data_IF_133157969809
#
_entry.id   IF_133157969809
#
_cell.length_a   1.000
_cell.length_b   1.000
_cell.length_c   1.000
_cell.angle_alpha   90.00
_cell.angle_beta   90.00
_cell.angle_gamma   90.00
#
_symmetry.space_group_name_H-M   'P 1'
#
loop_
_entity.id
_entity.type
_entity.pdbx_description
1 polymer ?
#
# COMPACT_ATOMS: atom_id res chain seq x y z
N UNK A 1 43.24 -30.18 36.61
CA UNK A 1 42.00 -29.68 35.48
C UNK A 1 40.69 -30.40 35.50
N UNK A 2 39.91 -29.43 35.19
CA UNK A 2 38.43 -30.62 35.43
C UNK A 2 37.45 -28.87 35.25
N UNK A 3 38.10 -28.32 36.11
CA UNK A 3 37.06 -26.45 36.95
C UNK A 3 37.31 -25.73 35.80
N UNK A 4 37.31 -26.28 34.34
CA UNK A 4 37.72 -25.13 33.51
C UNK A 4 36.77 -25.71 32.37
N UNK A 5 36.29 -26.37 32.53
CA UNK A 5 35.58 -27.09 31.23
C UNK A 5 34.32 -26.15 31.29
N UNK A 6 33.90 -25.94 32.66
CA UNK A 6 32.15 -25.35 33.07
C UNK A 6 32.27 -24.29 32.91
N UNK A 7 32.98 -22.88 32.29
CA UNK A 7 33.16 -21.78 32.38
C UNK A 7 33.04 -21.81 30.91
N UNK A 8 33.30 -22.35 29.78
CA UNK A 8 33.30 -22.63 27.67
C UNK A 8 31.90 -23.02 28.06
N UNK A 9 31.17 -23.79 28.62
CA UNK A 9 29.40 -23.93 28.45
C UNK A 9 28.87 -22.96 28.66
N UNK A 10 29.21 -21.98 30.07
CA UNK A 10 28.25 -20.74 30.12
C UNK A 10 28.07 -19.66 29.59
N UNK A 11 29.91 -19.57 28.57
CA UNK A 11 30.21 -18.43 28.05
C UNK A 11 29.29 -18.59 26.14
N UNK A 12 28.33 -19.58 25.95
CA UNK A 12 28.18 -20.34 25.02
C UNK A 12 26.36 -20.07 25.00
N UNK A 13 26.12 -19.73 26.27
CA UNK A 13 24.27 -19.39 26.58
C UNK A 13 24.32 -18.01 26.23
N UNK A 14 25.06 -16.99 26.32
CA UNK A 14 24.62 -15.36 26.31
C UNK A 14 25.07 -15.05 25.17
N UNK A 15 24.86 -15.35 23.59
CA UNK A 15 24.35 -15.30 22.74
C UNK A 15 22.85 -15.07 22.97
N UNK A 16 22.70 -14.43 24.30
CA UNK A 16 20.37 -14.17 23.59
C UNK A 16 20.72 -12.74 22.56
N UNK A 17 20.77 -12.97 21.49
CA UNK A 17 20.10 -12.12 20.56
C UNK A 17 18.85 -11.18 20.58
N UNK A 18 19.07 -10.40 20.63
CA UNK A 18 17.58 -9.93 20.83
C UNK A 18 16.70 -10.07 19.85
N UNK A 19 15.85 -11.31 20.31
CA UNK A 19 14.67 -11.89 19.19
C UNK A 19 13.99 -10.88 18.86
N UNK A 20 14.38 -10.68 17.45
CA UNK A 20 13.69 -9.92 16.54
C UNK A 20 11.78 -10.38 17.20
N UNK A 21 11.11 -9.06 17.08
CA UNK A 21 9.64 -9.12 17.42
C UNK A 21 8.89 -8.49 16.88
N UNK A 22 8.42 -9.18 15.61
CA UNK A 22 7.21 -8.26 15.09
C UNK A 22 5.62 -8.67 15.15
N UNK A 23 5.18 -7.75 15.11
CA UNK A 23 3.45 -8.50 15.29
C UNK A 23 2.83 -7.25 15.29
N UNK A 24 1.35 -7.96 14.53
CA UNK A 24 0.22 -7.15 13.44
C UNK A 24 -0.88 -7.61 13.64
N UNK A 25 -1.65 -7.18 14.54
CA UNK A 25 -2.52 -7.77 14.68
C UNK A 25 -3.13 -8.89 15.47
N UNK A 26 -2.09 -9.57 16.07
CA UNK A 26 -1.96 -10.69 17.23
C UNK A 26 -1.24 -11.85 16.13
N UNK A 27 -0.85 -11.22 14.90
CA UNK A 27 -0.13 -12.31 13.82
C UNK A 27 0.85 -12.05 14.18
N UNK A 28 2.12 -12.88 14.83
CA UNK A 28 3.68 -12.85 14.80
C UNK A 28 4.51 -13.45 14.08
N UNK A 29 5.36 -12.17 13.41
CA UNK A 29 6.22 -12.98 12.56
C UNK A 29 7.14 -13.94 12.98
N UNK A 30 7.60 -14.92 12.42
CA UNK A 30 8.17 -15.83 12.62
C UNK A 30 10.28 -15.77 12.38
N UNK A 31 11.04 -16.23 11.60
CA UNK A 31 12.05 -15.73 11.23
C UNK A 31 11.72 -15.30 10.24
N UNK A 32 12.37 -13.91 9.69
CA UNK A 32 12.42 -12.77 8.78
C UNK A 32 13.33 -13.16 8.05
N UNK A 33 13.18 -13.25 6.28
CA UNK A 33 14.15 -13.45 5.52
C UNK A 33 14.71 -11.99 5.33
N UNK A 34 13.94 -10.82 5.41
CA UNK A 34 13.89 -9.21 4.60
C UNK A 34 13.65 -8.65 5.95
N UNK A 35 14.47 -7.62 6.34
CA UNK A 35 14.32 -6.79 7.56
C UNK A 35 15.33 -5.57 6.83
N UNK A 36 14.53 -4.50 6.27
CA UNK A 36 15.27 -3.69 5.37
C UNK A 36 14.47 -2.57 5.20
N UNK A 37 15.35 -1.37 5.61
CA UNK A 37 14.98 0.12 5.83
C UNK A 37 15.93 0.98 4.99
N UNK A 38 15.10 2.10 4.26
CA UNK A 38 15.61 3.24 3.60
C UNK A 38 15.26 4.62 3.93
N UNK A 39 16.37 5.79 3.96
CA UNK A 39 16.06 6.83 4.10
C UNK A 39 16.05 7.70 3.30
N UNK A 40 15.52 8.91 3.17
CA UNK A 40 15.49 10.20 2.19
C UNK A 40 15.25 11.04 3.10
N UNK A 41 15.82 12.55 2.53
CA UNK A 41 15.92 13.77 3.33
C UNK A 41 14.64 14.00 4.19
N UNK A 42 13.38 13.78 3.33
CA UNK A 42 11.61 13.65 4.18
C UNK A 42 11.26 12.49 4.49
N UNK A 43 12.10 11.24 4.29
CA UNK A 43 11.16 10.28 4.32
C UNK A 43 11.92 9.00 4.55
N UNK A 44 11.48 7.83 5.39
CA UNK A 44 11.71 6.73 5.64
C UNK A 44 10.73 5.77 5.16
N UNK A 45 11.13 4.38 4.48
CA UNK A 45 10.57 3.05 4.48
C UNK A 45 11.29 1.72 5.05
N UNK A 46 10.40 1.24 6.03
CA UNK A 46 10.61 -0.19 6.09
C UNK A 46 10.38 -1.50 5.62
N UNK A 47 10.79 -2.74 5.01
CA UNK A 47 9.79 -3.73 4.61
C UNK A 47 10.42 -4.94 5.46
N UNK A 48 9.84 -5.41 6.03
CA UNK A 48 9.52 -6.55 6.83
C UNK A 48 8.97 -7.63 6.49
N UNK A 49 9.74 -9.10 6.08
CA UNK A 49 9.27 -10.24 5.21
C UNK A 49 9.60 -11.33 5.67
N UNK A 50 8.84 -12.58 6.20
CA UNK A 50 9.29 -13.84 6.01
C UNK A 50 10.17 -14.17 5.37
N UNK A 51 9.61 -13.82 4.00
CA UNK A 51 9.86 -14.67 2.84
C UNK A 51 10.50 -13.94 1.87
N UNK A 52 11.51 -12.90 1.20
CA UNK A 52 11.89 -12.12 0.34
C UNK A 52 11.43 -12.44 -1.07
N UNK A 53 10.41 -12.25 -1.35
CA UNK A 53 9.39 -11.69 -2.97
C UNK A 53 9.54 -10.95 -4.15
N UNK A 54 10.06 -10.02 -3.28
CA UNK A 54 10.34 -8.51 -4.57
C UNK A 54 11.48 -8.90 -5.29
N UNK A 55 10.77 -8.18 -6.93
CA UNK A 55 12.02 -8.81 -7.87
C UNK A 55 13.43 -7.91 -7.94
N UNK A 56 14.15 -8.55 -8.07
CA UNK A 56 15.22 -8.14 -8.27
C UNK A 56 16.46 -7.50 -6.75
N UNK A 57 16.10 -8.48 -6.12
CA UNK A 57 16.50 -8.45 -4.64
C UNK A 57 16.38 -10.05 -4.06
N UNK A 58 17.16 -10.90 -4.79
CA UNK A 58 16.92 -12.32 -4.64
C UNK A 58 15.99 -13.03 -4.62
N UNK A 59 14.95 -12.64 -4.46
CA UNK A 59 13.79 -13.44 -3.76
C UNK A 59 13.62 -14.67 -4.89
N UNK A 60 13.75 -15.88 -3.78
CA UNK A 60 13.64 -17.49 -4.90
C UNK A 60 12.25 -17.29 -6.00
N UNK A 61 11.41 -16.44 -5.62
CA UNK A 61 10.22 -16.98 -6.36
C UNK A 61 9.93 -15.35 -6.84
N UNK A 62 10.29 -15.03 -7.96
CA UNK A 62 10.41 -14.06 -9.37
C UNK A 62 8.90 -13.47 -9.37
N UNK A 63 8.72 -12.46 -9.34
CA UNK A 63 7.23 -12.12 -9.67
C UNK A 63 7.00 -10.47 -10.23
N UNK A 64 6.87 -10.53 -11.79
CA UNK A 64 7.00 -9.20 -12.21
C UNK A 64 6.12 -8.21 -11.73
N UNK A 65 7.13 -6.83 -12.34
CA UNK A 65 6.18 -5.49 -11.93
C UNK A 65 6.55 -5.18 -10.60
N UNK A 66 6.85 -5.62 -10.05
CA UNK A 66 7.27 -5.10 -8.16
C UNK A 66 6.15 -5.20 -7.20
N UNK A 67 5.38 -5.95 -7.72
CA UNK A 67 4.04 -6.31 -6.79
C UNK A 67 4.00 -7.91 -6.78
N UNK A 68 3.48 -8.34 -5.71
CA UNK A 68 3.32 -9.83 -5.28
C UNK A 68 2.32 -9.80 -6.45
N UNK A 69 2.96 -11.05 -7.23
CA UNK A 69 2.02 -11.54 -8.46
C UNK A 69 1.65 -13.11 -7.66
N UNK A 70 0.12 -13.17 -6.93
CA UNK A 70 -0.56 -14.11 -6.53
C UNK A 70 -0.76 -15.12 -7.37
N UNK A 71 -0.42 -15.13 -8.43
CA UNK A 71 -0.96 -16.39 -9.09
C UNK A 71 0.56 -17.09 -9.43
N UNK A 72 1.61 -17.08 -8.89
CA UNK A 72 2.28 -18.71 -9.02
C UNK A 72 1.81 -19.27 -7.69
N UNK A 73 1.09 -21.02 -7.58
CA UNK A 73 0.78 -21.89 -7.04
C UNK A 73 2.13 -22.38 -6.23
N UNK A 74 3.17 -21.34 -6.32
CA UNK A 74 4.92 -21.32 -5.68
C UNK A 74 5.26 -20.21 -5.15
N UNK A 75 4.35 -19.47 -4.76
CA UNK A 75 4.71 -18.76 -3.57
C UNK A 75 4.66 -19.13 -2.29
N UNK A 76 5.60 -19.32 -1.17
CA UNK A 76 5.60 -19.62 -0.16
C UNK A 76 4.43 -18.38 0.92
N UNK A 77 3.36 -19.53 1.66
CA UNK A 77 2.83 -18.42 2.29
C UNK A 77 3.64 -17.66 3.45
N UNK A 78 3.34 -15.84 4.00
CA UNK A 78 4.04 -14.94 4.10
C UNK A 78 3.44 -14.17 4.91
N UNK A 79 3.78 -13.32 5.73
CA UNK A 79 3.54 -12.24 6.77
C UNK A 79 4.34 -11.22 6.15
N UNK A 80 3.88 -9.90 5.40
CA UNK A 80 4.66 -8.98 5.36
C UNK A 80 4.46 -7.82 5.82
N UNK A 81 5.13 -7.05 6.58
CA UNK A 81 4.69 -5.48 6.25
C UNK A 81 5.48 -4.74 6.16
N UNK A 82 5.16 -3.41 4.86
CA UNK A 82 5.41 -2.74 4.47
C UNK A 82 4.93 -1.13 5.26
N UNK A 83 5.84 -0.49 5.63
CA UNK A 83 5.73 1.03 6.56
C UNK A 83 6.66 2.03 6.15
N UNK A 84 5.64 3.09 5.83
CA UNK A 84 6.73 4.46 5.01
C UNK A 84 6.04 5.14 5.79
N UNK A 85 6.80 6.35 5.77
CA UNK A 85 7.04 7.49 7.16
C UNK A 85 7.28 8.54 5.98
N UNK A 86 6.38 9.91 5.58
CA UNK A 86 6.67 11.56 5.34
C UNK A 86 6.87 12.35 6.67
N UNK A 87 7.92 13.06 6.60
CA UNK A 87 7.95 13.96 7.20
C UNK A 87 7.96 15.53 6.61
N UNK A 88 6.84 16.39 6.87
CA UNK A 88 6.49 18.07 6.33
C UNK A 88 7.75 18.89 6.45
N UNK A 89 8.22 18.48 7.44
CA UNK A 89 9.65 18.92 8.04
C UNK A 89 10.66 18.81 8.01
N UNK A 90 11.22 17.88 7.08
CA UNK A 90 12.12 16.67 7.20
C UNK A 90 12.38 15.51 8.01
N UNK A 91 12.98 15.17 7.39
CA UNK A 91 13.64 13.44 8.83
C UNK A 91 14.99 13.85 9.73
N UNK A 92 14.62 14.01 11.26
CA UNK A 92 15.77 13.69 11.84
C UNK A 92 15.86 12.38 12.15
N UNK A 93 17.45 12.17 11.75
CA UNK A 93 17.49 10.75 11.76
C UNK A 93 19.34 10.92 12.12
N UNK A 94 19.96 9.97 13.11
CA UNK A 94 19.11 8.85 13.77
C UNK A 94 17.82 9.63 14.62
N UNK A 95 16.73 8.33 15.10
CA UNK A 95 16.08 8.72 15.65
C UNK A 95 16.58 7.54 16.97
N UNK A 96 16.37 9.03 18.35
CA UNK A 96 16.66 7.70 19.65
C UNK A 96 15.54 7.83 20.34
N UNK A 97 15.40 7.37 21.39
CA UNK A 97 14.31 7.13 22.19
C UNK A 97 14.37 8.51 22.92
N UNK A 98 15.17 9.31 23.06
CA UNK A 98 14.80 10.77 23.21
C UNK A 98 14.39 11.75 21.85
N UNK A 99 13.87 11.63 20.87
CA UNK A 99 13.90 12.04 19.57
C UNK A 99 12.49 11.48 19.19
N UNK A 100 11.63 10.60 19.85
CA UNK A 100 11.20 9.46 19.35
C UNK A 100 9.63 10.39 19.17
N UNK A 101 8.80 9.94 17.76
CA UNK A 101 8.12 10.78 17.31
C UNK A 101 6.67 10.13 17.12
N UNK A 102 5.67 10.59 17.09
CA UNK A 102 4.39 10.14 17.56
C UNK A 102 3.65 10.95 16.01
N UNK A 103 3.10 10.27 15.19
CA UNK A 103 2.15 10.37 13.86
C UNK A 103 0.97 10.29 13.93
N UNK A 104 0.01 10.58 14.01
CA UNK A 104 -1.61 10.39 14.59
C UNK A 104 -2.32 10.51 12.80
N UNK A 105 -1.50 10.81 11.58
CA UNK A 105 -2.23 10.87 10.30
C UNK A 105 -2.07 9.96 9.43
N UNK A 106 -2.56 8.68 9.43
CA UNK A 106 -2.23 8.00 8.10
C UNK A 106 -2.35 8.84 6.58
N UNK A 107 -1.64 8.10 5.40
CA UNK A 107 -1.56 8.60 4.43
C UNK A 107 -3.13 8.41 3.29
N UNK A 108 -3.48 7.19 3.72
CA UNK A 108 -4.66 6.93 3.34
C UNK A 108 -5.99 7.63 4.16
N UNK A 109 -6.00 8.00 5.07
CA UNK A 109 -7.17 8.77 5.75
C UNK A 109 -6.66 10.49 5.52
N UNK A 110 -5.36 10.79 4.95
CA UNK A 110 -5.06 12.29 4.47
C UNK A 110 -5.79 12.09 3.15
N UNK A 111 -5.01 11.42 2.33
CA UNK A 111 -5.60 11.12 0.75
C UNK A 111 -7.12 11.11 1.06
N UNK A 112 -8.01 9.91 1.65
CA UNK A 112 -9.35 10.17 1.93
C UNK A 112 -10.23 11.83 1.94
N UNK A 113 -9.32 12.43 3.14
CA UNK A 113 -9.71 13.88 3.40
C UNK A 113 -9.85 14.94 2.00
N UNK A 114 -8.75 14.74 1.35
CA UNK A 114 -8.36 15.19 0.59
C UNK A 114 -9.33 15.08 -0.73
N UNK A 115 -9.30 13.76 -1.18
CA UNK A 115 -10.52 13.34 -2.42
C UNK A 115 -11.90 14.10 -1.65
N UNK A 116 -12.43 13.90 -0.56
CA UNK A 116 -13.62 14.13 0.04
C UNK A 116 -13.95 16.10 -0.28
N UNK A 117 -12.74 16.26 0.59
CA UNK A 117 -12.47 18.09 0.44
C UNK A 117 -12.63 18.28 -0.95
N UNK A 118 -12.25 18.27 -2.01
CA UNK A 118 -11.89 18.49 -3.50
C UNK A 118 -13.54 18.56 -4.16
N UNK A 119 -14.31 16.73 -3.84
CA UNK A 119 -15.68 16.93 -4.27
C UNK A 119 -16.18 17.62 -3.84
N UNK A 120 -16.42 17.82 -2.24
CA UNK A 120 -17.22 19.16 -1.88
C UNK A 120 -17.04 20.75 -2.72
N UNK A 121 -15.62 20.52 -3.18
CA UNK A 121 -15.28 22.04 -3.71
C UNK A 121 -16.07 21.81 -5.22
N UNK A 122 -16.18 21.08 -5.40
CA UNK A 122 -16.50 20.52 -6.85
C UNK A 122 -18.34 20.64 -7.36
N UNK A 123 -18.31 20.55 -5.84
CA UNK A 123 -20.08 20.31 -5.79
C UNK A 123 -20.85 21.59 -5.68
N UNK A 124 -20.15 22.40 -4.75
CA UNK A 124 -20.35 23.63 -4.10
C UNK A 124 -20.56 24.92 -5.26
N UNK A 125 -19.20 24.71 -6.50
CA UNK A 125 -18.95 25.24 -7.41
C UNK A 125 -19.94 25.11 -8.56
N UNK A 126 -20.68 24.99 -8.67
CA UNK A 126 -22.41 24.53 -9.63
C UNK A 126 -21.69 23.22 -10.00
N UNK A 127 -22.81 22.55 -8.76
CA UNK A 127 -23.43 21.33 -8.90
C UNK A 127 -24.31 20.96 -10.11
N UNK A 128 -24.96 21.77 -10.66
CA UNK A 128 -26.23 21.62 -11.82
C UNK A 128 -25.41 21.72 -13.26
N UNK A 129 -23.97 22.10 -13.56
CA UNK A 129 -22.90 21.96 -14.47
C UNK A 129 -22.28 21.04 -14.20
N UNK A 130 -21.82 20.71 -12.82
CA UNK A 130 -20.77 19.38 -13.00
C UNK A 130 -21.59 17.92 -13.23
N UNK A 131 -22.50 18.23 -12.57
CA UNK A 131 -23.64 16.87 -12.76
C UNK A 131 -24.26 16.59 -14.04
N UNK A 132 -24.27 17.37 -15.09
CA UNK A 132 -24.56 17.64 -16.40
C UNK A 132 -23.19 16.93 -17.41
N UNK A 133 -22.04 17.40 -17.09
CA UNK A 133 -20.70 17.42 -17.69
C UNK A 133 -20.13 15.74 -17.20
N UNK A 134 -20.46 15.40 -15.50
CA UNK A 134 -20.47 13.99 -15.43
C UNK A 134 -21.70 12.77 -16.28
N UNK A 135 -22.29 13.27 -16.04
CA UNK A 135 -23.35 12.24 -17.43
C UNK A 135 -23.65 12.55 -18.72
N UNK A 136 -22.83 13.34 -19.20
CA UNK A 136 -22.32 14.03 -20.78
C UNK A 136 -21.25 12.79 -21.31
N UNK A 137 -19.81 12.90 -19.57
CA UNK A 137 -18.85 12.20 -20.62
C UNK A 137 -19.00 10.28 -19.91
N UNK A 138 -20.06 10.43 -18.70
CA UNK A 138 -20.32 8.56 -18.69
C UNK A 138 -21.23 8.08 -19.79
N UNK A 139 -22.11 8.75 -20.58
CA UNK A 139 -22.48 8.49 -21.64
C UNK A 139 -21.71 8.20 -23.16
N UNK A 140 -21.40 9.29 -23.13
CA UNK A 140 -19.30 9.39 -24.43
C UNK A 140 -18.82 7.99 -23.88
N UNK A 141 -18.27 7.75 -22.24
CA UNK A 141 -17.58 6.91 -22.15
C UNK A 141 -18.34 5.21 -22.61
N UNK A 142 -19.44 5.36 -21.78
CA UNK A 142 -20.32 4.19 -22.32
C UNK A 142 -20.30 3.76 -23.84
N UNK A 143 -20.87 4.60 -24.90
CA UNK A 143 -20.53 4.60 -26.41
C UNK A 143 -19.16 4.15 -26.67
N UNK A 144 -18.22 4.38 -26.57
CA UNK A 144 -16.48 4.30 -26.52
C UNK A 144 -16.49 3.33 -26.22
N UNK A 145 -16.67 2.71 -25.27
CA UNK A 145 -16.56 1.23 -24.83
C UNK A 145 -16.96 0.57 -25.38
N UNK A 146 -18.14 0.12 -25.84
CA UNK A 146 -18.41 -0.28 -27.14
C UNK A 146 -18.09 -0.42 -28.39
N UNK A 147 -17.85 0.72 -28.71
CA UNK A 147 -16.68 0.81 -30.11
C UNK A 147 -15.14 0.29 -29.99
N UNK A 148 -14.61 0.21 -28.67
CA UNK A 148 -13.71 -0.65 -27.96
C UNK A 148 -13.58 -1.71 -28.07
N UNK A 149 -14.45 -2.46 -27.76
CA UNK A 149 -15.11 -3.84 -27.84
C UNK A 149 -14.99 -4.27 -29.27
N UNK A 150 -15.73 -3.41 -30.27
CA UNK A 150 -15.55 -3.90 -31.69
C UNK A 150 -14.25 -3.33 -32.54
N UNK A 151 -13.78 -2.79 -31.71
CA UNK A 151 -12.40 -2.95 -32.54
C UNK A 151 -11.58 -3.70 -31.93
N UNK A 152 -11.31 -4.09 -30.95
CA UNK A 152 -10.47 -5.36 -30.26
C UNK A 152 -11.17 -6.12 -30.74
N UNK A 153 -12.23 -6.68 -31.19
CA UNK A 153 -12.95 -7.79 -31.72
C UNK A 153 -12.32 -7.90 -33.17
N UNK A 154 -12.14 -6.70 -33.79
CA UNK A 154 -12.28 -7.06 -35.57
C UNK A 154 -10.24 -6.99 -35.83
N UNK A 155 -9.38 -6.33 -34.71
CA UNK A 155 -8.28 -6.76 -34.47
C UNK A 155 -7.98 -8.20 -34.01
N UNK A 156 -8.52 -8.74 -32.88
CA UNK A 156 -8.74 -10.21 -33.03
C UNK A 156 -9.08 -11.55 -34.15
N UNK A 157 -9.61 -11.04 -34.86
CA UNK A 157 -10.40 -11.77 -35.85
C UNK A 157 -9.26 -11.23 -37.12
N UNK A 158 -8.32 -10.87 -36.57
CA UNK A 158 -7.67 -10.05 -37.97
C UNK A 158 -8.06 -9.40 -39.29
N UNK A 159 -8.95 -8.82 -39.01
CA UNK A 159 -9.59 -8.33 -39.89
C UNK A 159 -9.40 -6.37 -39.92
N UNK A 160 -8.05 -6.23 -39.07
CA UNK A 160 -7.87 -5.08 -39.47
C UNK A 160 -6.20 -5.24 -39.07
N UNK A 161 -5.22 -4.44 -39.73
CA UNK A 161 -3.65 -4.50 -39.37
C UNK A 161 -3.79 -3.32 -37.49
N UNK A 162 -2.75 -4.24 -37.38
CA UNK A 162 -1.50 -3.91 -35.79
C UNK A 162 -2.22 -1.81 -35.91
N UNK A 163 -1.40 -1.13 -36.81
CA UNK A 163 -0.92 0.61 -37.35
C UNK A 163 -2.29 0.94 -37.46
N UNK A 164 -3.38 -0.07 -38.37
CA UNK A 164 -4.80 0.88 -38.47
C UNK A 164 -5.95 0.72 -37.54
N UNK A 165 -5.40 -0.82 -36.52
CA UNK A 165 -5.81 -0.65 -34.95
C UNK A 165 -5.64 0.66 -33.90
N UNK A 166 -4.09 0.93 -34.04
CA UNK A 166 -3.66 2.26 -33.52
C UNK A 166 -4.28 3.74 -34.03
N UNK A 167 -4.11 3.69 -34.86
CA UNK A 167 -4.54 4.97 -35.29
C UNK A 167 -6.61 5.27 -35.15
N UNK A 168 -7.16 3.93 -35.39
CA UNK A 168 -8.59 3.79 -35.14
C UNK A 168 -8.66 3.96 -33.50
N UNK A 169 -8.28 3.32 -32.14
CA UNK A 169 -7.74 3.38 -31.08
C UNK A 169 -7.14 5.00 -31.05
N UNK A 170 -6.52 5.35 -31.17
CA UNK A 170 -5.75 6.86 -31.07
C UNK A 170 -7.24 7.75 -31.35
N UNK A 171 -7.78 8.13 -32.89
CA UNK A 171 -9.08 8.36 -32.91
C UNK A 171 -10.24 8.35 -31.87
N UNK A 172 -10.68 7.16 -31.08
CA UNK A 172 -11.28 6.98 -30.25
C UNK A 172 -11.10 7.78 -28.68
N UNK A 173 -9.78 7.71 -28.69
CA UNK A 173 -9.50 8.03 -27.05
C UNK A 173 -8.66 9.57 -27.40
N UNK A 174 -8.46 10.40 -27.87
CA UNK A 174 -8.24 11.72 -28.32
C UNK A 174 -9.44 12.24 -28.49
N UNK A 175 -10.33 12.74 -28.32
CA UNK A 175 -11.91 13.39 -27.82
C UNK A 175 -12.16 13.47 -26.52
N UNK A 176 -11.67 12.07 -25.87
CA UNK A 176 -12.12 11.56 -24.65
C UNK A 176 -11.29 12.64 -23.65
N UNK A 177 -9.92 12.49 -24.54
CA UNK A 177 -8.27 13.49 -23.79
C UNK A 177 -8.65 14.79 -23.42
N UNK A 178 -9.26 15.27 -24.88
CA UNK A 178 -9.24 16.99 -25.01
C UNK A 178 -9.99 17.38 -24.35
N UNK A 179 -11.45 16.74 -24.25
CA UNK A 179 -12.67 16.66 -23.64
C UNK A 179 -12.73 17.46 -21.74
N UNK A 180 -11.90 15.94 -21.17
CA UNK A 180 -11.43 15.96 -20.24
C UNK A 180 -10.20 17.08 -19.80
N UNK A 181 -9.77 17.14 -20.50
CA UNK A 181 -8.27 18.68 -20.32
C UNK A 181 -9.55 20.07 -20.31
N UNK A 182 -10.54 19.75 -21.33
CA UNK A 182 -11.51 21.20 -21.40
C UNK A 182 -12.48 21.19 -19.98
N UNK A 183 -13.04 20.50 -19.53
CA UNK A 183 -13.20 19.93 -18.36
C UNK A 183 -13.50 21.14 -17.20
N UNK A 184 -14.96 21.71 -16.67
CA UNK A 184 -14.91 22.45 -16.14
C UNK A 184 -14.26 22.41 -14.75
N UNK A 185 -14.22 21.08 -14.25
CA UNK A 185 -13.95 20.94 -13.30
C UNK A 185 -11.89 20.64 -13.36
N UNK A 186 -11.39 20.85 -14.10
CA UNK A 186 -10.05 21.56 -14.48
C UNK A 186 -9.97 22.59 -14.19
N UNK A 187 -10.74 23.26 -15.30
CA UNK A 187 -10.35 24.83 -14.72
C UNK A 187 -10.73 24.99 -12.86
N UNK A 188 -11.48 24.48 -12.02
CA UNK A 188 -11.96 24.79 -10.56
C UNK A 188 -10.24 25.14 -10.01
N UNK A 189 -9.78 26.20 -9.53
CA UNK A 189 -8.99 26.67 -8.50
C UNK A 189 -9.39 25.96 -6.98
N UNK A 190 -8.68 24.58 -6.67
CA UNK A 190 -9.22 23.75 -5.27
C UNK A 190 -8.43 24.81 -4.45
N UNK A 191 -8.80 25.00 -3.43
CA UNK A 191 -8.00 25.41 -1.87
C UNK A 191 -7.03 23.47 -1.55
N UNK A 192 -5.77 23.65 -2.17
CA UNK A 192 -4.70 22.81 -1.59
C UNK A 192 -4.55 22.85 0.40
N UNK A 193 -5.02 21.29 0.67
CA UNK A 193 -4.65 20.94 1.88
C UNK A 193 -3.36 21.31 2.15
N UNK A 194 -3.43 21.81 3.79
CA UNK A 194 -1.87 21.34 4.15
C UNK A 194 -1.06 20.47 4.40
N UNK A 195 -0.17 20.23 4.03
CA UNK A 195 0.95 19.36 4.26
C UNK A 195 0.96 18.96 5.51
N UNK A 196 1.29 17.86 5.84
CA UNK A 196 1.32 16.90 6.98
C UNK A 196 2.13 15.76 7.10
N UNK A 197 2.68 15.51 8.07
CA UNK A 197 3.37 14.03 8.69
C UNK A 197 2.38 13.23 8.91
N UNK A 198 2.74 12.08 7.49
CA UNK A 198 1.68 11.02 7.28
C UNK A 198 2.95 9.72 7.83
N UNK A 199 1.77 8.79 7.89
CA UNK A 199 2.57 7.26 7.77
C UNK A 199 1.72 6.49 7.00
N UNK A 200 1.77 5.88 6.39
CA UNK A 200 1.39 3.87 6.15
C UNK A 200 1.68 2.91 6.37
N UNK A 201 0.86 1.95 6.85
CA UNK A 201 1.05 0.77 7.09
C UNK A 201 0.77 -0.28 6.36
N UNK A 202 0.93 -0.82 5.41
CA UNK A 202 0.70 -1.83 4.40
C UNK A 202 1.15 -3.54 5.68
N UNK A 203 0.27 -4.50 5.66
CA UNK A 203 0.34 -5.65 6.05
C UNK A 203 -0.33 -6.93 5.48
N UNK A 204 0.27 -7.46 4.29
CA UNK A 204 0.23 -9.03 3.82
C UNK A 204 -0.30 -9.88 4.41
N UNK A 205 -1.08 -11.05 4.46
CA UNK A 205 -1.44 -11.94 4.78
C UNK A 205 -1.34 -12.75 3.77
N UNK A 206 -0.48 -13.67 3.48
CA UNK A 206 -0.76 -14.08 2.22
C UNK A 206 -1.30 -15.60 2.46
N UNK A 207 -1.42 -16.12 4.04
CA UNK A 207 -2.12 -17.53 4.82
C UNK A 207 -3.50 -17.36 4.76
N UNK A 208 -4.24 -16.47 4.82
CA UNK A 208 -5.36 -15.92 4.59
C UNK A 208 -5.52 -15.30 3.37
N UNK A 209 -4.98 -14.77 2.64
CA UNK A 209 -5.24 -14.01 1.30
C UNK A 209 -5.86 -12.76 1.49
N UNK A 210 -5.10 -11.87 2.00
CA UNK A 210 -5.67 -10.57 3.03
C UNK A 210 -4.60 -9.76 2.34
N UNK A 211 -5.09 -8.21 2.63
CA UNK A 211 -4.10 -7.10 2.98
C UNK A 211 -5.07 -5.77 3.86
N UNK A 212 -3.91 -5.33 4.76
CA UNK A 212 -4.63 -4.60 6.05
C UNK A 212 -3.99 -3.24 5.65
N UNK A 213 -4.59 -2.41 5.61
CA UNK A 213 -4.23 -0.74 5.67
C UNK A 213 -4.45 -0.53 6.56
N UNK A 214 -3.28 0.18 7.40
CA UNK A 214 -4.09 1.43 8.15
C UNK A 214 -4.59 2.32 7.48
N UNK A 215 -5.79 2.85 8.42
CA UNK A 215 -6.81 3.39 8.47
C UNK A 215 -6.40 5.18 9.29
N UNK A 216 -6.30 4.70 10.34
CA UNK A 216 -6.10 6.02 11.53
C UNK A 216 -5.74 5.58 12.40
N UNK A 217 -5.08 6.32 13.34
CA UNK A 217 -4.42 5.70 14.81
C UNK A 217 -3.10 6.40 15.18
N UNK A 218 -2.34 6.18 15.68
CA UNK A 218 -1.12 6.61 16.24
C UNK A 218 0.57 5.32 15.32
N UNK A 219 1.03 5.92 14.52
CA UNK A 219 2.14 5.27 14.79
C UNK A 219 2.99 6.35 16.00
N UNK A 220 3.56 5.70 16.72
CA UNK A 220 4.96 5.84 17.41
C UNK A 220 6.18 4.82 16.89
N UNK A 221 7.36 5.95 16.79
CA UNK A 221 8.75 5.57 17.01
C UNK A 221 9.38 5.62 17.87
N UNK A 222 9.88 4.84 18.13
CA UNK A 222 10.95 4.49 19.83
C UNK A 222 12.40 5.20 18.88
N UNK A 223 12.62 4.46 17.98
CA UNK A 223 14.39 4.31 17.73
C UNK A 223 14.06 3.97 16.32
N UNK A 224 15.05 4.56 15.63
CA UNK A 224 15.94 4.25 13.48
C UNK A 224 16.87 4.74 13.90
N UNK A 225 17.93 3.45 13.43
CA UNK A 225 19.07 4.21 12.89
C UNK A 225 19.34 3.09 11.79
N UNK A 226 20.61 3.05 11.22
CA UNK A 226 20.98 2.01 10.44
C UNK A 226 20.93 0.26 10.57
N UNK A 227 20.91 0.33 12.09
CA UNK A 227 21.36 -0.94 12.45
C UNK A 227 19.70 -1.67 13.83
N UNK A 228 18.98 -0.61 13.85
CA UNK A 228 17.57 -0.79 14.94
C UNK A 228 16.52 -0.37 14.30
N UNK A 229 15.58 -0.90 14.20
CA UNK A 229 14.21 -0.25 13.97
C UNK A 229 13.06 -0.34 15.10
N UNK A 230 12.48 0.08 15.88
CA UNK A 230 11.73 0.40 16.72
C UNK A 230 10.79 1.02 17.11
N UNK A 231 9.18 0.36 16.47
CA UNK A 231 7.92 1.35 16.61
C UNK A 231 7.21 0.00 17.14
N UNK A 232 6.22 1.21 17.76
CA UNK A 232 4.62 0.73 17.86
C UNK A 232 3.40 1.03 17.08
N UNK A 233 2.27 0.46 16.66
CA UNK A 233 0.78 0.71 15.90
C UNK A 233 0.09 0.73 16.99
N UNK A 234 -1.16 1.68 17.12
CA UNK A 234 -2.43 1.42 17.21
C UNK A 234 -3.06 2.47 16.73
N UNK A 235 -4.50 1.66 16.10
CA UNK A 235 -5.31 2.57 15.13
C UNK A 235 -6.30 1.05 14.79
N UNK A 236 -6.69 2.04 13.76
CA UNK A 236 -8.00 0.87 12.74
C UNK A 236 -6.97 1.01 11.51
N UNK A 237 -7.72 -0.58 11.18
CA UNK A 237 -7.35 -0.71 9.76
C UNK A 237 -8.68 -1.25 8.63
N UNK A 238 -8.15 -0.93 7.11
CA UNK A 238 -9.02 -1.65 6.33
C UNK A 238 -8.77 -2.84 5.75
N UNK A 239 -9.35 -3.75 5.70
CA UNK A 239 -8.92 -5.63 5.11
C UNK A 239 -9.28 -5.39 4.16
N UNK A 240 -8.66 -5.90 2.97
CA UNK A 240 -9.13 -6.32 1.20
C UNK A 240 -8.86 -7.72 1.44
N UNK A 241 -9.14 -8.15 0.49
CA UNK A 241 -8.83 -9.62 0.10
C UNK A 241 -7.92 -9.56 -0.81
N UNK A 242 -6.67 -10.32 -1.26
CA UNK A 242 -5.86 -10.15 -2.31
C UNK A 242 -6.83 -10.57 -3.33
N UNK A 243 -6.80 -10.45 -4.61
CA UNK A 243 -6.97 -11.27 -5.54
C UNK A 243 -7.59 -12.49 -6.18
N UNK A 244 -6.53 -12.87 -5.09
CA UNK A 244 -6.28 -14.55 -5.29
C UNK A 244 -8.01 -15.42 -4.75
N UNK A 245 -8.20 -14.87 -3.74
CA UNK A 245 -9.06 -15.08 -2.43
C UNK A 245 -10.44 -14.85 -3.57
N UNK A 246 -10.12 -13.66 -3.88
CA UNK A 246 -12.17 -12.95 -4.39
C UNK A 246 -12.40 -13.60 -5.84
N UNK A 247 -11.00 -14.15 -6.60
CA UNK A 247 -11.18 -14.89 -7.59
C UNK A 247 -11.18 -15.92 -7.40
N UNK A 248 -11.15 -16.98 -6.36
CA UNK A 248 -11.05 -18.36 -5.84
C UNK A 248 -12.71 -18.97 -6.19
N UNK A 249 -13.46 -18.30 -6.14
CA UNK A 249 -15.04 -18.39 -6.25
C UNK A 249 -16.04 -17.11 -6.18
N UNK A 250 -17.24 -16.92 -6.58
CA UNK A 250 -18.13 -16.21 -6.59
C UNK A 250 -18.37 -15.85 -4.92
N UNK A 251 -18.49 -17.16 -4.08
CA UNK A 251 -18.87 -16.70 -2.64
C UNK A 251 -17.67 -16.29 -2.04
N UNK A 252 -16.51 -16.55 -2.31
CA UNK A 252 -15.61 -15.62 -1.73
C UNK A 252 -15.36 -13.79 -2.17
N UNK A 253 -15.91 -14.11 -3.65
CA UNK A 253 -15.70 -12.19 -4.26
C UNK A 253 -17.14 -12.05 -3.43
N UNK A 254 -17.91 -12.42 -3.02
CA UNK A 254 -19.20 -11.97 -2.13
C UNK A 254 -18.38 -11.58 -0.71
N UNK A 255 -17.75 -12.29 0.08
CA UNK A 255 -17.37 -11.96 1.21
C UNK A 255 -16.33 -11.04 1.47
N UNK A 256 -15.28 -11.29 0.71
CA UNK A 256 -14.59 -10.05 0.53
C UNK A 256 -15.00 -8.57 -0.23
N UNK A 257 -16.54 -8.44 -0.42
CA UNK A 257 -16.92 -7.20 -0.86
C UNK A 257 -18.04 -7.23 0.36
N UNK A 258 -18.57 -7.98 1.60
CA UNK A 258 -19.56 -8.25 2.48
C UNK A 258 -20.02 -7.01 3.08
N UNK A 259 -18.69 -6.10 3.40
CA UNK A 259 -18.96 -4.76 4.86
C UNK A 259 -18.83 -3.63 3.59
N UNK A 260 -19.82 -2.48 3.88
CA UNK A 260 -19.79 -1.14 3.49
C UNK A 260 -18.94 -0.74 4.44
N UNK A 261 -17.90 0.29 3.95
CA UNK A 261 -16.65 0.63 4.72
C UNK A 261 -17.35 1.87 5.67
N UNK A 262 -17.38 1.56 6.96
CA UNK A 262 -17.68 2.72 7.88
C UNK A 262 -16.46 3.91 7.80
N UNK A 263 -15.60 3.70 7.54
CA UNK A 263 -14.64 4.83 7.36
C UNK A 263 -14.37 5.69 6.12
N UNK A 264 -14.78 4.84 4.63
CA UNK A 264 -15.07 5.09 3.61
C UNK A 264 -15.83 4.63 2.80
N UNK A 265 -17.27 5.21 2.86
CA UNK A 265 -18.18 5.00 2.87
C UNK A 265 -18.74 4.49 0.95
N UNK A 266 -18.01 4.97 0.44
CA UNK A 266 -18.06 4.65 -1.20
C UNK A 266 -17.70 3.45 -1.67
N UNK A 267 -17.11 2.85 -0.44
CA UNK A 267 -16.13 1.01 -0.30
C UNK A 267 -16.51 0.00 0.06
N UNK A 268 -16.52 -1.07 -0.34
CA UNK A 268 -17.01 -2.45 0.19
C UNK A 268 -15.92 -3.21 0.37
N UNK A 269 -15.60 -3.78 1.46
CA UNK A 269 -14.32 -4.34 2.28
C UNK A 269 -14.92 -5.44 3.06
N UNK A 270 -13.72 -6.17 2.77
CA UNK A 270 -13.93 -7.70 3.22
C UNK A 270 -13.83 -7.64 5.32
N UNK A 271 -13.55 -6.58 5.84
CA UNK A 271 -13.63 -6.10 7.25
C UNK A 271 -12.33 -4.87 7.86
N UNK A 272 -13.42 -4.28 8.58
CA UNK A 272 -12.69 -3.41 9.37
C UNK A 272 -12.53 -3.59 10.75
N UNK A 273 -11.56 -2.89 11.53
CA UNK A 273 -11.14 -3.14 12.88
C UNK A 273 -10.00 -1.97 13.60
N UNK A 274 -10.09 -2.43 15.01
CA UNK A 274 -8.80 -2.13 15.85
C UNK A 274 -7.63 -3.09 15.25
N UNK A 275 -6.74 -2.65 15.46
CA UNK A 275 -5.18 -2.80 15.27
C UNK A 275 -3.92 -2.90 16.05
N UNK A 276 -3.37 -3.24 16.37
CA UNK A 276 -2.04 -3.41 17.23
C UNK A 276 -0.84 -3.74 16.60
N UNK A 277 0.42 -2.89 16.64
CA UNK A 277 1.46 -3.76 15.38
C UNK A 277 2.55 -3.47 16.62
N UNK A 278 3.73 -3.90 17.08
CA UNK A 278 4.82 -4.01 17.31
C UNK A 278 5.98 -4.40 16.76
N UNK A 279 7.14 -3.48 16.53
CA UNK A 279 8.14 -3.72 16.07
C UNK A 279 9.27 -3.63 16.63
N UNK A 280 10.22 -4.43 16.75
CA UNK A 280 11.59 -4.62 17.23
C UNK A 280 12.50 -5.33 16.58
N UNK A 281 13.24 -4.68 15.59
CA UNK A 281 13.93 -5.49 14.78
C UNK A 281 15.46 -4.87 14.47
N UNK A 282 16.40 -6.09 14.52
CA UNK A 282 17.61 -5.66 13.77
C UNK A 282 17.58 -5.35 12.06
N UNK A 283 18.21 -4.65 11.45
CA UNK A 283 18.33 -4.21 10.24
C UNK A 283 19.31 -5.19 9.83
N UNK A 284 18.75 -6.12 8.48
CA UNK A 284 19.55 -6.62 7.87
C UNK A 284 20.47 -6.38 7.03
N UNK A 285 19.64 -4.90 6.54
CA UNK A 285 20.13 -3.64 4.83
C UNK A 285 19.45 -2.62 5.47
N UNK A 286 20.46 -1.54 5.02
CA UNK A 286 19.94 -0.26 5.29
C UNK A 286 20.76 0.72 3.71
N UNK A 287 19.76 1.54 3.53
CA UNK A 287 20.11 2.02 2.39
C UNK A 287 19.80 3.43 2.74
N UNK A 288 20.78 4.92 2.69
CA UNK A 288 20.78 6.38 3.18
C UNK A 288 20.94 6.71 1.50
N UNK A 289 19.96 7.41 1.23
CA UNK A 289 19.52 8.46 -0.20
C UNK A 289 19.16 10.10 0.33
N UNK A 290 19.98 10.06 2.15
CA UNK A 290 19.47 12.06 1.94
C UNK A 290 20.21 12.83 0.99
#
# INVERSE_FOLDING_TARGET
>A
MKKVVSLLLFFLLIQTGVSQKVSYNGEAFGACEAVEASVSKNKFSVYISQHELREGYGGKFELSGGRLNVDNNKVPNNLELVMEVDFVNGLKFPITPKDSVYINLSALNKGYRDDMSMMSQINSKDHARVEKERKDFQGKKNGMQEKMKALTKKFQEGKISADEFGKKLKALSDPLLKEAQSSYTNSIRFTEAEDATTYSIDFINTYKLIESRAFSGTLYIERFNEKEFVASFNGIQIVDCLEKRAASSKEEEKKCKSHRSKYMKEFFVFKEGEVKGTINVKLKKFEDFR
#
